data_IF_275219590870
#
_entry.id   IF_275219590870
#
_cell.length_a   1.000
_cell.length_b   1.000
_cell.length_c   1.000
_cell.angle_alpha   90.00
_cell.angle_beta   90.00
_cell.angle_gamma   90.00
#
_symmetry.space_group_name_H-M   'P 1'
#
loop_
_entity.id
_entity.type
_entity.pdbx_description
1 polymer ?
#
# COMPACT_ATOMS: atom_id res chain seq x y z
N UNK A 1 -33.70 -30.54 -64.94
CA UNK A 1 -32.52 -31.73 -64.42
C UNK A 1 -32.35 -31.20 -62.84
N UNK A 2 -32.16 -31.39 -61.94
CA UNK A 2 -31.51 -31.42 -60.85
C UNK A 2 -30.87 -30.08 -60.02
N UNK A 3 -30.85 -29.63 -59.13
CA UNK A 3 -31.31 -29.55 -57.80
C UNK A 3 -31.07 -28.48 -56.67
N UNK A 4 -32.03 -27.70 -55.91
CA UNK A 4 -32.22 -27.82 -54.70
C UNK A 4 -31.20 -27.13 -53.98
N UNK A 5 -30.85 -26.02 -53.14
CA UNK A 5 -31.91 -26.02 -51.45
C UNK A 5 -32.31 -24.40 -51.15
N UNK A 6 -33.36 -24.46 -50.86
CA UNK A 6 -34.34 -23.89 -49.90
C UNK A 6 -33.77 -22.28 -49.09
N UNK A 7 -34.78 -21.48 -49.83
CA UNK A 7 -34.87 -20.04 -49.07
C UNK A 7 -36.22 -19.91 -48.16
N UNK A 8 -36.33 -20.21 -46.74
CA UNK A 8 -37.20 -20.17 -45.51
C UNK A 8 -36.14 -19.22 -44.43
N UNK A 9 -36.10 -18.54 -44.75
CA UNK A 9 -36.74 -17.95 -42.48
C UNK A 9 -36.52 -16.62 -42.65
N UNK A 10 -36.93 -15.36 -43.23
CA UNK A 10 -37.56 -14.02 -42.76
C UNK A 10 -38.33 -13.30 -43.28
N UNK A 11 -39.46 -13.70 -42.61
CA UNK A 11 -40.62 -12.52 -42.39
C UNK A 11 -41.58 -12.84 -41.23
N UNK A 12 -41.97 -12.08 -40.46
CA UNK A 12 -43.19 -12.11 -39.36
C UNK A 12 -42.84 -12.67 -38.19
N UNK A 13 -42.51 -11.27 -37.14
CA UNK A 13 -43.34 -11.11 -35.74
C UNK A 13 -42.52 -9.45 -35.72
N UNK A 14 -43.57 -8.73 -36.29
CA UNK A 14 -43.60 -7.33 -35.46
C UNK A 14 -44.58 -6.98 -34.47
N UNK A 15 -44.54 -6.25 -33.45
CA UNK A 15 -44.95 -5.80 -32.28
C UNK A 15 -45.23 -6.56 -31.16
N UNK A 16 -44.56 -6.06 -29.98
CA UNK A 16 -44.84 -6.47 -28.94
C UNK A 16 -43.95 -5.28 -28.23
N UNK A 17 -43.91 -4.07 -28.15
CA UNK A 17 -43.29 -2.53 -27.49
C UNK A 17 -44.14 -3.02 -26.32
N UNK A 18 -43.56 -4.01 -25.13
CA UNK A 18 -43.73 -4.03 -23.58
C UNK A 18 -42.36 -2.94 -23.17
N UNK A 19 -42.95 -1.75 -22.61
CA UNK A 19 -42.37 -0.77 -21.63
C UNK A 19 -41.63 -1.62 -20.63
N UNK A 20 -40.61 -1.34 -20.44
CA UNK A 20 -39.67 -1.93 -19.37
C UNK A 20 -39.46 -0.62 -18.05
N UNK A 21 -40.20 -0.61 -16.95
CA UNK A 21 -39.98 0.09 -16.37
C UNK A 21 -38.40 0.18 -15.24
N UNK A 22 -38.55 1.59 -15.44
CA UNK A 22 -37.39 1.46 -14.25
C UNK A 22 -37.27 1.40 -12.76
N UNK A 23 -36.65 -0.10 -12.87
CA UNK A 23 -36.06 -0.12 -11.53
C UNK A 23 -35.31 -1.74 -11.87
N UNK A 24 -34.01 -2.30 -11.53
CA UNK A 24 -32.69 -3.17 -11.51
C UNK A 24 -32.37 -3.09 -12.46
N UNK A 25 -31.01 -1.62 -12.90
CA UNK A 25 -29.88 -2.01 -12.66
C UNK A 25 -29.48 -3.33 -11.96
N UNK A 26 -29.26 -3.89 -12.09
CA UNK A 26 -28.69 -5.13 -11.31
C UNK A 26 -27.40 -4.45 -10.79
N UNK A 27 -27.12 -3.68 -9.73
CA UNK A 27 -25.63 -4.12 -9.74
C UNK A 27 -24.74 -4.87 -9.65
N UNK A 28 -24.11 -4.34 -10.46
CA UNK A 28 -22.87 -5.69 -11.19
C UNK A 28 -21.83 -5.62 -10.11
N UNK A 29 -21.36 -6.81 -9.07
CA UNK A 29 -20.58 -6.79 -8.53
C UNK A 29 -19.27 -6.30 -8.79
N UNK A 30 -19.27 -6.71 -9.91
CA UNK A 30 -17.92 -5.13 -10.49
C UNK A 30 -18.40 -4.27 -11.26
N UNK A 31 -17.36 -2.80 -10.36
CA UNK A 31 -17.98 -1.98 -11.10
C UNK A 31 -17.02 -1.76 -12.89
N UNK A 32 -18.20 -1.80 -13.46
CA UNK A 32 -18.09 -1.73 -14.88
C UNK A 32 -16.76 -0.58 -15.44
N UNK A 33 -16.77 0.36 -14.94
CA UNK A 33 -16.16 1.15 -15.15
C UNK A 33 -14.36 1.44 -14.55
N UNK A 34 -14.18 0.50 -14.35
CA UNK A 34 -12.84 0.43 -13.36
C UNK A 34 -11.10 0.86 -14.37
N UNK A 35 -11.88 0.88 -15.97
CA UNK A 35 -10.92 1.09 -16.70
C UNK A 35 -11.41 1.98 -17.85
N UNK A 36 -11.98 3.18 -17.90
CA UNK A 36 -12.13 3.95 -18.92
C UNK A 36 -10.90 5.24 -18.66
N UNK A 37 -10.43 5.66 -17.29
CA UNK A 37 -9.88 6.66 -17.49
C UNK A 37 -8.42 6.59 -17.00
N UNK A 38 -8.02 4.81 -16.51
CA UNK A 38 -6.11 4.96 -15.92
C UNK A 38 -5.46 4.70 -17.02
N UNK A 39 -5.58 4.86 -18.23
CA UNK A 39 -3.91 5.27 -19.05
C UNK A 39 -3.17 6.03 -19.37
N UNK A 40 -2.06 6.23 -18.69
CA UNK A 40 -1.37 6.62 -19.03
C UNK A 40 -0.31 7.40 -20.35
N UNK A 41 0.04 8.34 -20.87
CA UNK A 41 1.05 8.45 -22.56
C UNK A 41 2.15 8.01 -22.03
N UNK A 42 2.63 7.28 -21.16
CA UNK A 42 4.03 7.33 -21.26
C UNK A 42 4.10 5.88 -19.96
N UNK A 43 4.03 4.64 -20.35
CA UNK A 43 3.75 3.42 -18.94
C UNK A 43 4.49 3.05 -19.47
N UNK A 44 5.91 2.60 -18.45
CA UNK A 44 6.65 1.83 -18.00
C UNK A 44 5.88 0.49 -17.95
N UNK A 45 5.78 -0.74 -18.74
CA UNK A 45 4.89 -2.07 -18.29
C UNK A 45 5.40 -2.39 -17.76
N UNK A 46 7.00 -2.51 -17.17
CA UNK A 46 7.35 -3.38 -16.18
C UNK A 46 7.74 -2.90 -15.12
N UNK A 47 7.10 -2.09 -14.35
CA UNK A 47 7.44 -1.48 -13.23
C UNK A 47 8.44 -2.17 -11.95
N UNK A 48 9.40 -1.80 -11.15
CA UNK A 48 10.25 -2.31 -10.32
C UNK A 48 9.93 -1.49 -8.84
N UNK A 49 9.83 -1.88 -7.60
CA UNK A 49 9.06 -0.77 -6.40
C UNK A 49 9.66 -1.40 -5.48
N UNK A 50 9.96 -0.73 -4.56
CA UNK A 50 10.67 -1.09 -3.91
C UNK A 50 9.95 -2.02 -2.51
N UNK A 51 10.36 -2.42 -1.47
CA UNK A 51 9.74 -2.22 0.04
C UNK A 51 10.76 -2.95 1.33
N UNK A 52 10.01 -1.60 1.79
CA UNK A 52 11.10 -1.31 3.04
C UNK A 52 10.95 -2.65 3.87
N UNK A 53 12.46 -3.14 4.20
CA UNK A 53 12.44 -4.39 5.58
C UNK A 53 12.63 -3.34 6.93
N UNK A 54 12.29 -4.23 7.63
CA UNK A 54 12.54 -3.76 8.90
C UNK A 54 13.27 -4.47 10.16
N UNK A 55 14.02 -4.28 11.20
CA UNK A 55 14.78 -4.63 12.02
C UNK A 55 13.76 -5.76 12.71
N UNK A 56 13.27 -7.14 12.85
CA UNK A 56 12.55 -8.25 13.84
C UNK A 56 12.12 -7.97 14.66
N UNK A 57 14.03 -7.09 15.40
CA UNK A 57 13.86 -6.61 16.79
C UNK A 57 12.02 -6.11 17.04
N UNK A 58 11.54 -5.42 15.73
CA UNK A 58 10.24 -4.20 16.25
C UNK A 58 9.74 -5.71 16.55
N UNK A 59 9.24 -6.45 15.88
CA UNK A 59 8.19 -7.35 15.75
C UNK A 59 8.30 -8.29 17.36
N UNK A 60 7.73 -7.86 18.11
CA UNK A 60 7.62 -8.95 19.83
C UNK A 60 7.64 -10.11 19.16
N UNK A 61 6.15 -10.68 18.49
CA UNK A 61 5.91 -11.60 18.08
C UNK A 61 6.25 -13.17 17.44
N UNK A 62 7.74 -12.15 16.63
CA UNK A 62 8.69 -12.64 15.85
C UNK A 62 10.13 -13.20 16.55
N UNK A 63 10.28 -12.05 17.75
CA UNK A 63 11.61 -12.41 18.63
C UNK A 63 11.71 -13.20 19.10
N UNK A 64 10.93 -14.09 19.42
CA UNK A 64 11.06 -15.12 20.52
C UNK A 64 11.70 -16.26 19.46
N UNK A 65 11.41 -16.75 18.40
CA UNK A 65 12.21 -17.34 17.77
C UNK A 65 13.65 -17.53 16.85
N UNK A 66 14.55 -18.01 17.15
CA UNK A 66 16.16 -18.91 17.21
C UNK A 66 16.44 -18.19 16.03
N UNK A 67 15.83 -18.40 14.46
CA UNK A 67 16.23 -18.26 13.18
C UNK A 67 15.36 -16.51 12.88
N UNK A 68 15.41 -15.69 14.02
CA UNK A 68 15.01 -14.31 13.88
C UNK A 68 16.25 -13.47 14.05
N UNK A 69 17.21 -14.14 14.76
CA UNK A 69 18.28 -13.14 15.06
C UNK A 69 19.11 -12.17 13.99
N UNK A 70 19.22 -11.21 14.19
CA UNK A 70 20.03 -10.29 13.10
C UNK A 70 19.17 -10.35 11.97
N UNK A 71 18.09 -10.57 12.01
CA UNK A 71 17.51 -10.13 10.71
C UNK A 71 16.84 -8.93 10.35
N UNK A 72 16.58 -8.49 9.07
CA UNK A 72 15.57 -7.55 8.51
C UNK A 72 14.13 -8.36 8.03
N UNK A 73 13.11 -8.27 7.65
CA UNK A 73 11.83 -8.59 7.50
C UNK A 73 10.93 -7.41 6.90
N UNK A 74 9.99 -8.21 6.00
CA UNK A 74 8.74 -7.56 5.62
C UNK A 74 8.18 -9.01 5.60
N UNK A 75 6.40 -8.74 6.11
CA UNK A 75 5.81 -9.19 5.27
C UNK A 75 5.38 -9.61 3.85
N UNK A 76 5.08 -11.04 3.29
CA UNK A 76 4.60 -11.24 2.19
C UNK A 76 3.37 -10.74 1.30
N UNK A 77 2.73 -10.35 2.21
CA UNK A 77 1.24 -9.83 1.83
C UNK A 77 1.64 -7.85 1.02
N UNK A 78 2.75 -7.39 1.70
CA UNK A 78 3.12 -6.30 0.64
C UNK A 78 3.55 -6.79 -0.37
N UNK A 79 4.27 -7.95 -0.90
CA UNK A 79 4.80 -7.78 -2.29
C UNK A 79 3.64 -8.71 -3.16
N UNK A 80 3.06 -9.21 -2.26
CA UNK A 80 1.38 -9.66 -3.19
C UNK A 80 0.67 -8.92 -3.65
N UNK A 81 0.52 -7.65 -2.50
CA UNK A 81 0.04 -6.34 -3.31
C UNK A 81 0.68 -5.93 -4.70
N UNK A 82 1.76 -6.03 -4.50
CA UNK A 82 2.73 -5.46 -6.16
C UNK A 82 2.21 -6.95 -7.23
N UNK A 83 2.55 -7.77 -6.56
CA UNK A 83 2.07 -8.82 -7.93
C UNK A 83 0.90 -8.86 -8.34
N UNK A 84 0.06 -8.51 -7.89
CA UNK A 84 -1.85 -8.57 -8.24
C UNK A 84 -2.07 -7.24 -9.05
N UNK A 85 -1.03 -6.81 -8.86
CA UNK A 85 -1.61 -5.33 -10.21
C UNK A 85 -0.12 -5.20 -11.14
N UNK A 86 0.42 -6.31 -11.28
CA UNK A 86 1.32 -6.41 -12.00
C UNK A 86 2.93 -5.51 -11.98
N UNK A 87 3.76 -5.23 -11.04
CA UNK A 87 5.01 -4.96 -10.37
C UNK A 87 5.73 -6.05 -9.81
N UNK A 88 6.82 -5.57 -9.92
CA UNK A 88 7.96 -6.48 -9.52
C UNK A 88 8.40 -6.08 -7.97
N UNK A 89 8.75 -6.76 -6.86
CA UNK A 89 9.11 -5.73 -5.56
C UNK A 89 10.65 -5.85 -5.42
N UNK A 90 11.66 -5.59 -5.54
CA UNK A 90 12.71 -5.14 -4.80
C UNK A 90 13.10 -4.81 -3.33
N UNK A 91 13.92 -5.73 -2.47
CA UNK A 91 14.01 -5.42 -1.02
C UNK A 91 14.66 -4.23 -0.90
N UNK A 92 14.71 -3.52 0.28
CA UNK A 92 15.25 -2.58 0.66
C UNK A 92 15.32 -2.50 1.96
N UNK A 93 16.69 -3.47 2.18
CA UNK A 93 17.36 -3.85 3.82
C UNK A 93 17.57 -2.45 4.70
N UNK A 94 17.62 -2.46 5.98
CA UNK A 94 17.66 -1.75 6.95
C UNK A 94 18.96 -0.93 7.10
N UNK A 95 19.90 -1.70 6.49
CA UNK A 95 21.00 -1.56 6.39
C UNK A 95 21.99 -1.00 5.33
N UNK A 96 21.20 -0.66 4.21
CA UNK A 96 21.67 -0.13 2.78
C UNK A 96 21.99 1.33 3.47
N UNK A 97 23.14 1.65 2.78
CA UNK A 97 23.77 2.77 2.83
C UNK A 97 23.34 4.10 2.36
N UNK A 98 23.43 5.57 2.75
CA UNK A 98 22.64 6.09 1.86
C UNK A 98 22.93 6.52 0.44
N UNK A 99 24.64 6.22 0.11
CA UNK A 99 24.87 6.18 -1.70
C UNK A 99 24.07 5.54 -1.97
N UNK A 100 23.73 3.92 -1.31
CA UNK A 100 23.46 2.91 -2.37
C UNK A 100 21.83 2.74 -2.56
N UNK A 101 21.13 3.19 -1.40
CA UNK A 101 19.40 3.49 -1.06
C UNK A 101 19.47 4.76 -2.35
N UNK A 102 20.59 6.31 -2.56
CA UNK A 102 20.23 7.02 -3.23
C UNK A 102 20.53 6.28 -4.90
N UNK A 103 21.42 5.52 -5.33
CA UNK A 103 21.29 4.68 -6.75
C UNK A 103 20.11 4.45 -6.71
N UNK A 104 19.71 2.98 -5.55
CA UNK A 104 18.55 2.34 -6.13
C UNK A 104 17.89 2.97 -6.60
N UNK A 105 17.23 4.30 -6.04
CA UNK A 105 16.13 4.99 -5.45
C UNK A 105 15.55 5.75 -7.50
N UNK A 106 17.22 6.07 -8.08
CA UNK A 106 17.23 6.10 -9.06
C UNK A 106 16.83 4.82 -10.35
N UNK A 107 16.98 3.75 -10.01
CA UNK A 107 16.38 2.96 -10.95
C UNK A 107 15.04 1.70 -10.58
N UNK A 108 14.51 2.01 -9.40
CA UNK A 108 12.99 1.90 -9.17
C UNK A 108 12.22 2.80 -9.48
N UNK A 109 10.52 2.87 -9.64
CA UNK A 109 9.95 3.34 -9.93
C UNK A 109 8.93 3.71 -8.81
N UNK A 110 8.88 3.36 -7.35
CA UNK A 110 8.42 3.54 -6.48
C UNK A 110 8.87 2.85 -5.57
N UNK A 111 8.13 3.20 -3.76
CA UNK A 111 8.05 2.37 -2.95
C UNK A 111 7.07 2.02 -1.89
N UNK A 112 6.87 0.99 -1.04
CA UNK A 112 6.24 0.60 -0.30
C UNK A 112 6.92 0.68 1.03
N UNK A 113 6.43 1.51 1.99
CA UNK A 113 6.49 1.58 3.53
C UNK A 113 5.87 0.93 3.97
N UNK A 114 6.15 -0.29 4.67
CA UNK A 114 4.94 -1.13 5.13
C UNK A 114 4.92 -0.94 6.50
N UNK A 115 3.84 -1.44 6.90
CA UNK A 115 3.40 -1.54 8.21
C UNK A 115 4.16 -2.59 9.33
N UNK A 116 4.05 -2.59 10.34
CA UNK A 116 4.62 -3.11 11.27
C UNK A 116 4.93 -2.47 12.73
N UNK A 117 6.17 -3.20 14.03
CA UNK A 117 6.45 -2.98 14.78
C UNK A 117 8.32 -1.82 14.82
N UNK A 118 8.51 -1.42 13.73
CA UNK A 118 9.97 -0.61 13.34
C UNK A 118 10.09 0.42 14.59
N UNK A 119 10.96 0.79 14.54
CA UNK A 119 11.81 2.13 16.03
C UNK A 119 11.64 3.06 14.22
N UNK A 120 10.64 3.72 15.43
CA UNK A 120 10.45 5.39 14.38
C UNK A 120 11.53 6.31 14.92
N UNK A 121 12.14 6.48 15.86
CA UNK A 121 13.30 7.35 16.22
C UNK A 121 14.59 7.29 16.26
N UNK A 122 15.33 6.59 15.89
CA UNK A 122 17.25 6.10 15.76
C UNK A 122 17.11 4.96 14.78
N UNK A 123 16.35 4.55 13.71
CA UNK A 123 16.45 3.19 12.97
C UNK A 123 17.14 3.57 11.95
N UNK A 124 17.22 2.32 11.12
CA UNK A 124 17.69 2.49 9.42
C UNK A 124 16.60 2.90 8.31
N UNK A 125 15.36 2.15 9.72
CA UNK A 125 14.04 2.28 8.62
C UNK A 125 13.75 3.98 8.40
N UNK A 126 13.56 4.63 9.65
CA UNK A 126 12.96 5.83 9.91
C UNK A 126 14.04 6.51 9.04
N UNK A 127 15.52 6.32 9.19
CA UNK A 127 16.90 6.99 8.06
C UNK A 127 16.16 6.87 6.53
N UNK A 128 15.91 5.51 6.21
CA UNK A 128 15.61 5.24 5.02
C UNK A 128 14.51 6.03 4.34
N UNK A 129 13.31 6.09 5.19
CA UNK A 129 11.75 6.19 4.82
C UNK A 129 11.98 8.04 4.58
N UNK A 130 12.96 8.69 5.31
CA UNK A 130 12.98 10.15 5.45
C UNK A 130 13.99 10.28 3.63
N UNK A 131 14.78 9.61 3.59
CA UNK A 131 15.23 9.71 2.35
C UNK A 131 14.53 9.18 0.86
N UNK A 132 13.31 8.46 0.93
CA UNK A 132 12.16 8.23 -0.05
C UNK A 132 11.52 9.39 -0.11
N UNK A 133 11.09 9.86 1.31
CA UNK A 133 10.03 10.53 1.19
C UNK A 133 10.40 12.22 0.72
N UNK A 134 11.82 12.25 1.04
CA UNK A 134 12.47 13.63 0.40
C UNK A 134 12.95 13.12 -1.35
N UNK A 135 13.31 12.42 -1.65
CA UNK A 135 13.57 11.69 -3.23
C UNK A 135 12.23 11.98 -4.28
N UNK A 136 10.87 11.31 -3.43
CA UNK A 136 9.58 11.69 -4.07
C UNK A 136 9.25 13.03 -4.38
N UNK A 137 9.59 13.72 -2.76
CA UNK A 137 9.04 15.33 -3.28
C UNK A 137 10.37 16.39 -4.17
N UNK A 138 11.95 15.30 -4.16
CA UNK A 138 12.06 16.06 -5.37
C UNK A 138 12.68 15.79 -6.96
N UNK A 139 11.88 14.54 -7.13
CA UNK A 139 11.39 14.24 -8.37
C UNK A 139 10.10 14.37 -9.05
N UNK A 140 9.14 15.07 -8.15
CA UNK A 140 8.12 15.81 -8.16
C UNK A 140 8.06 17.68 -8.76
N UNK A 141 9.01 17.79 -7.94
CA UNK A 141 9.59 19.70 -8.79
C UNK A 141 10.54 19.49 -9.88
N UNK A 142 10.45 18.07 -10.22
CA UNK A 142 11.52 18.30 -12.01
C UNK A 142 10.28 17.25 -12.68
N UNK A 143 9.06 17.39 -12.27
CA UNK A 143 7.82 16.78 -13.30
C UNK A 143 8.18 15.79 -13.09
N UNK A 144 8.80 14.95 -12.56
CA UNK A 144 8.91 12.89 -12.56
C UNK A 144 7.92 12.74 -11.29
N UNK A 145 7.13 11.46 -11.87
CA UNK A 145 6.36 11.23 -10.59
C UNK A 145 7.07 9.82 -9.99
N UNK A 146 7.47 9.71 -8.59
CA UNK A 146 8.07 8.74 -7.97
C UNK A 146 7.06 8.39 -6.52
N UNK A 147 6.05 7.53 -6.89
CA UNK A 147 5.29 7.26 -5.82
C UNK A 147 5.64 6.48 -4.27
N UNK A 148 5.07 7.31 -3.63
CA UNK A 148 5.27 6.03 -2.16
C UNK A 148 4.02 5.61 -1.71
N UNK A 149 3.63 4.58 -1.26
CA UNK A 149 2.99 4.23 -0.36
C UNK A 149 3.25 3.93 1.25
N UNK A 150 2.71 4.67 2.40
CA UNK A 150 2.90 4.05 3.51
C UNK A 150 1.82 3.39 3.62
N UNK A 151 1.56 2.13 4.73
CA UNK A 151 1.12 1.52 5.23
C UNK A 151 1.33 1.41 6.85
N UNK A 152 0.45 1.43 7.63
CA UNK A 152 -0.25 2.15 9.11
C UNK A 152 1.35 2.44 9.59
N UNK A 153 2.59 1.79 10.11
CA UNK A 153 3.46 2.31 10.66
C UNK A 153 4.44 3.28 9.31
N UNK A 154 4.22 3.01 8.19
CA UNK A 154 4.49 3.63 7.15
C UNK A 154 3.83 5.03 7.22
N UNK A 155 2.56 4.84 7.12
CA UNK A 155 1.84 6.09 7.34
C UNK A 155 2.14 6.97 8.58
N UNK A 156 2.02 6.68 9.60
CA UNK A 156 2.83 7.32 10.88
C UNK A 156 3.77 7.78 10.51
N UNK A 157 5.59 6.98 10.12
CA UNK A 157 6.97 7.21 9.95
C UNK A 157 7.00 8.64 8.51
N UNK A 158 5.92 8.65 7.61
CA UNK A 158 5.48 9.39 6.69
C UNK A 158 5.06 10.73 7.24
N UNK A 159 4.24 11.38 8.23
CA UNK A 159 3.70 12.07 9.12
C UNK A 159 4.99 12.85 9.62
N UNK A 160 5.77 11.94 10.37
CA UNK A 160 6.57 11.93 11.21
C UNK A 160 7.79 12.63 10.87
N UNK A 161 7.97 12.29 9.71
CA UNK A 161 8.85 12.87 8.80
C UNK A 161 8.72 13.87 8.55
N UNK A 162 7.65 14.37 7.91
CA UNK A 162 7.35 15.82 7.67
C UNK A 162 7.23 16.86 8.86
N UNK A 163 6.93 16.44 9.88
CA UNK A 163 6.47 16.95 11.31
C UNK A 163 7.82 17.17 12.05
N UNK A 164 8.69 16.62 11.80
CA UNK A 164 10.37 16.70 12.41
C UNK A 164 10.38 16.38 13.74
N UNK A 165 9.03 15.54 14.45
CA UNK A 165 8.94 15.00 15.61
C UNK A 165 7.92 14.14 15.39
N UNK A 166 8.29 12.98 16.69
CA UNK A 166 7.02 12.33 17.62
C UNK A 166 5.78 13.05 17.94
N UNK A 167 4.65 12.86 17.24
CA UNK A 167 3.32 13.37 17.73
C UNK A 167 2.00 12.50 17.56
N UNK A 168 2.62 11.11 17.79
CA UNK A 168 1.49 10.05 17.48
C UNK A 168 0.99 9.79 19.24
N UNK A 169 -0.38 9.92 19.28
CA UNK A 169 -1.08 9.11 20.23
C UNK A 169 -1.63 7.94 20.10
N UNK A 170 -1.83 6.93 21.72
CA UNK A 170 -2.60 5.91 21.88
C UNK A 170 -4.34 6.05 21.14
N UNK A 171 -4.18 4.73 20.84
CA UNK A 171 -5.09 4.20 20.12
C UNK A 171 -5.65 3.40 20.00
N UNK A 172 -7.26 2.93 20.33
CA UNK A 172 -7.60 1.55 20.33
C UNK A 172 -8.05 1.38 19.60
N UNK A 173 -7.62 0.47 18.43
CA UNK A 173 -7.56 0.48 16.93
C UNK A 173 -7.21 -0.86 16.39
N UNK A 174 -6.17 -1.91 17.71
CA UNK A 174 -5.71 -3.45 17.49
C UNK A 174 -7.32 -4.09 16.83
N UNK A 175 -6.61 -4.80 15.79
CA UNK A 175 -8.00 -5.45 15.57
C UNK A 175 -9.58 -5.32 15.48
N UNK A 176 -9.33 -3.96 14.51
CA UNK A 176 -10.37 -3.70 14.12
C UNK A 176 -10.97 -3.17 12.49
N UNK A 177 -12.03 -3.58 12.20
CA UNK A 177 -12.24 -3.27 10.81
C UNK A 177 -13.54 -1.89 10.83
N UNK A 178 -13.19 -1.11 10.18
CA UNK A 178 -14.19 -0.09 10.27
C UNK A 178 -14.64 0.52 8.58
N UNK A 179 -15.56 1.73 8.28
CA UNK A 179 -15.67 2.17 7.63
C UNK A 179 -14.68 3.22 7.15
N UNK A 180 -14.13 4.14 6.34
CA UNK A 180 -13.59 5.02 5.90
C UNK A 180 -14.85 6.64 6.47
N UNK A 181 -14.70 7.55 7.14
CA UNK A 181 -14.95 8.78 7.17
C UNK A 181 -14.22 9.33 6.33
N UNK A 182 -14.93 9.72 5.11
CA UNK A 182 -14.41 10.66 4.18
C UNK A 182 -14.48 11.65 4.77
N UNK A 183 -12.83 12.84 4.19
CA UNK A 183 -13.44 14.49 4.46
C UNK A 183 -13.93 14.68 2.71
N UNK A 184 -13.99 16.11 2.79
CA UNK A 184 -14.17 16.67 1.68
C UNK A 184 -13.42 16.88 0.61
N UNK A 185 -11.81 16.64 0.88
CA UNK A 185 -11.15 16.69 0.23
C UNK A 185 -11.06 15.15 -0.68
N UNK A 186 -11.73 13.92 -0.30
CA UNK A 186 -11.80 12.99 -0.83
C UNK A 186 -12.34 12.91 -2.33
N UNK A 187 -12.79 13.51 -2.92
CA UNK A 187 -13.81 13.64 -4.10
C UNK A 187 -12.73 14.19 -5.01
N UNK A 188 -11.96 14.89 -4.28
CA UNK A 188 -10.94 15.58 -5.90
C UNK A 188 -9.55 15.01 -5.23
N UNK A 189 -8.90 13.92 -4.50
CA UNK A 189 -8.04 12.91 -4.23
C UNK A 189 -7.71 12.42 -5.94
N UNK A 190 -6.25 12.29 -5.69
CA UNK A 190 -6.07 11.24 -6.45
C UNK A 190 -6.56 10.22 -6.47
N UNK A 191 -5.81 9.26 -5.14
CA UNK A 191 -6.25 7.97 -4.83
C UNK A 191 -7.76 7.86 -4.53
N UNK A 192 -8.84 8.79 -4.58
CA UNK A 192 -10.27 7.95 -4.54
C UNK A 192 -11.10 8.99 -5.57
N UNK A 193 -10.73 9.77 -5.76
CA UNK A 193 -11.76 10.79 -6.68
C UNK A 193 -12.29 9.88 -7.69
N UNK A 194 -11.55 9.38 -8.41
CA UNK A 194 -11.92 8.49 -9.85
C UNK A 194 -11.87 6.78 -9.37
N UNK A 195 -12.50 7.02 -8.00
CA UNK A 195 -12.93 5.70 -7.67
C UNK A 195 -14.07 5.17 -8.33
N UNK A 196 -14.82 3.57 -8.34
CA UNK A 196 -15.98 3.97 -8.89
C UNK A 196 -17.30 3.83 -7.81
N UNK A 197 -18.09 4.77 -7.93
CA UNK A 197 -18.91 5.21 -7.27
C UNK A 197 -19.17 4.19 -6.22
N UNK A 198 -19.43 2.93 -6.24
CA UNK A 198 -20.25 1.79 -5.57
C UNK A 198 -18.60 1.39 -4.75
N UNK A 199 -17.46 1.17 -5.30
CA UNK A 199 -16.28 1.29 -4.08
C UNK A 199 -16.21 2.29 -3.32
N UNK A 200 -16.30 3.41 -3.76
CA UNK A 200 -16.35 4.64 -2.72
C UNK A 200 -17.22 4.62 -1.45
N UNK A 201 -19.11 4.30 -2.10
CA UNK A 201 -19.71 4.06 -1.12
C UNK A 201 -19.46 2.73 0.25
N UNK A 202 -19.27 1.84 -0.62
CA UNK A 202 -18.64 0.77 0.36
C UNK A 202 -17.72 0.97 1.12
N UNK A 203 -16.12 1.70 0.80
CA UNK A 203 -15.24 2.21 2.07
C UNK A 203 -15.86 2.87 2.91
N UNK A 204 -16.80 4.36 2.35
CA UNK A 204 -17.54 4.78 3.33
C UNK A 204 -18.75 4.81 4.33
N UNK A 205 -19.10 2.97 4.05
CA UNK A 205 -20.00 3.10 4.51
C UNK A 205 -20.12 1.15 5.32
N UNK A 206 -19.14 0.52 5.18
CA UNK A 206 -18.86 -0.64 5.24
C UNK A 206 -17.72 -0.93 6.28
N UNK A 207 -17.73 -2.08 6.89
CA UNK A 207 -16.83 -2.42 8.08
C UNK A 207 -15.10 -2.68 7.45
N UNK A 208 -14.94 -2.91 5.95
CA UNK A 208 -13.99 -3.10 5.29
C UNK A 208 -12.34 -2.83 5.44
N UNK A 209 -11.91 -1.53 6.13
CA UNK A 209 -10.57 -1.63 6.38
C UNK A 209 -10.01 -1.60 7.50
N UNK A 210 -9.26 -2.51 7.47
CA UNK A 210 -8.74 -3.71 8.56
C UNK A 210 -7.72 -2.40 9.22
N UNK A 211 -8.11 -2.50 10.76
CA UNK A 211 -6.52 -1.30 11.14
C UNK A 211 -5.90 -2.45 12.63
N UNK A 212 -4.85 -2.27 12.73
CA UNK A 212 -4.10 -2.94 13.31
C UNK A 212 -2.81 -2.34 14.19
N UNK A 213 -3.35 -1.09 14.63
CA UNK A 213 -1.99 0.08 15.11
C UNK A 213 -2.08 0.39 16.72
N UNK A 214 -1.64 0.59 17.57
CA UNK A 214 -2.04 1.20 19.18
C UNK A 214 -1.29 2.78 18.88
N UNK A 215 -0.95 3.08 17.89
CA UNK A 215 -1.07 5.01 18.19
C UNK A 215 -1.57 5.29 16.31
N UNK A 216 -1.94 6.86 16.48
CA UNK A 216 -2.54 7.12 15.49
C UNK A 216 -1.75 8.14 15.03
N UNK A 217 -2.77 9.23 14.47
CA UNK A 217 -2.24 10.63 13.89
C UNK A 217 -3.50 11.29 14.23
N UNK A 218 -3.32 12.28 15.33
CA UNK A 218 -4.56 12.69 15.85
C UNK A 218 -4.97 13.62 14.84
N UNK A 219 -6.10 13.84 14.82
CA UNK A 219 -6.92 14.97 13.46
C UNK A 219 -6.26 16.33 13.89
N UNK A 220 -6.42 16.75 15.24
CA UNK A 220 -6.08 18.10 15.93
C UNK A 220 -4.13 18.65 15.83
N UNK A 221 -3.62 17.40 15.52
CA UNK A 221 -2.37 17.89 15.37
C UNK A 221 -1.80 17.46 14.24
N UNK A 222 -2.73 17.12 13.14
CA UNK A 222 -2.24 17.48 12.10
C UNK A 222 -2.97 18.66 11.13
N UNK A 223 -3.75 19.20 11.59
CA UNK A 223 -4.51 20.03 11.29
C UNK A 223 -3.65 21.74 11.48
N UNK A 224 -3.34 21.30 13.11
CA UNK A 224 -2.26 22.18 13.61
C UNK A 224 -1.02 22.80 13.10
N UNK A 225 -0.54 21.34 12.46
CA UNK A 225 0.74 21.30 12.09
C UNK A 225 0.91 22.03 10.17
N UNK A 226 1.57 23.12 10.47
CA UNK A 226 1.60 23.75 8.61
C UNK A 226 2.69 22.78 8.01
N UNK A 227 3.60 22.45 8.44
CA UNK A 227 3.97 21.61 7.83
C UNK A 227 3.53 20.71 7.17
N UNK A 228 2.59 19.86 7.89
CA UNK A 228 1.62 18.79 7.91
C UNK A 228 0.41 18.98 6.58
N UNK A 229 0.20 20.25 7.06
CA UNK A 229 -1.14 20.80 5.94
C UNK A 229 -0.73 21.34 5.02
N UNK A 230 0.62 21.78 4.55
CA UNK A 230 0.85 22.39 3.48
C UNK A 230 1.72 20.59 2.26
N UNK A 231 2.12 19.79 3.04
CA UNK A 231 2.78 18.58 2.35
C UNK A 231 1.21 17.78 2.15
N UNK A 232 0.46 17.84 2.66
CA UNK A 232 -0.59 16.80 3.03
C UNK A 232 -2.17 17.20 2.80
N UNK A 233 -3.11 16.41 2.47
CA UNK A 233 -4.43 16.66 2.06
C UNK A 233 -5.06 15.50 3.26
N UNK A 234 -5.81 15.49 4.10
CA UNK A 234 -6.56 14.01 4.86
C UNK A 234 -7.45 13.88 3.94
N UNK A 235 -7.61 12.38 3.42
CA UNK A 235 -8.74 11.82 2.94
C UNK A 235 -10.09 11.31 3.62
N UNK A 236 -9.43 10.77 4.63
CA UNK A 236 -10.35 10.50 5.70
C UNK A 236 -9.98 10.25 6.99
N UNK A 237 -10.81 10.08 7.66
CA UNK A 237 -10.61 10.08 9.34
C UNK A 237 -11.44 9.03 10.04
N UNK A 238 -11.23 8.70 10.93
CA UNK A 238 -11.86 7.77 11.71
C UNK A 238 -11.63 7.48 13.23
N UNK A 239 -12.29 7.05 14.10
CA UNK A 239 -12.57 7.06 15.46
C UNK A 239 -12.10 5.80 15.66
N UNK A 240 -11.13 5.67 16.90
CA UNK A 240 -10.90 4.35 17.72
C UNK A 240 -12.13 3.87 18.33
N UNK A 241 -12.16 3.14 19.47
CA UNK A 241 -12.78 2.24 20.47
C UNK A 241 -13.24 3.55 21.31
N UNK A 242 -12.31 4.10 21.63
CA UNK A 242 -12.46 5.24 22.58
C UNK A 242 -13.17 6.51 22.54
N UNK A 243 -12.92 7.24 21.20
CA UNK A 243 -13.62 8.02 20.52
C UNK A 243 -12.16 9.13 20.42
N UNK A 244 -10.96 8.59 20.16
CA UNK A 244 -9.76 9.45 19.25
C UNK A 244 -10.03 9.40 17.77
N UNK A 245 -9.98 10.57 17.90
CA UNK A 245 -9.88 10.94 16.15
C UNK A 245 -8.68 10.93 15.78
N UNK A 246 -8.29 10.03 14.59
CA UNK A 246 -7.34 9.73 13.82
C UNK A 246 -7.35 9.89 12.42
N UNK A 247 -6.73 10.80 11.82
CA UNK A 247 -6.36 10.35 10.04
C UNK A 247 -6.23 9.19 9.72
N UNK A 248 -7.37 8.24 8.94
CA UNK A 248 -6.74 7.21 8.15
C UNK A 248 -6.51 7.36 6.78
N UNK A 249 -6.48 8.23 5.95
CA UNK A 249 -6.22 7.97 4.89
C UNK A 249 -5.28 9.44 4.50
N UNK A 250 -4.19 9.83 4.01
CA UNK A 250 -3.96 11.17 3.10
C UNK A 250 -3.16 10.69 1.81
N UNK A 251 -2.83 11.98 1.49
CA UNK A 251 -2.21 12.41 -0.12
C UNK A 251 -1.62 13.03 -0.06
N UNK A 252 -0.31 13.21 -0.83
CA UNK A 252 0.79 14.59 -0.95
C UNK A 252 -0.64 15.91 -1.75
N UNK A 253 0.24 16.82 -1.46
CA UNK A 253 -1.13 17.58 -2.22
C UNK A 253 0.06 18.02 -3.96
N UNK A 254 1.69 18.11 -3.58
CA UNK A 254 2.57 18.26 -4.78
C UNK A 254 2.94 16.83 -5.19
N UNK A 255 3.04 16.07 -4.50
CA UNK A 255 4.11 14.94 -4.64
C UNK A 255 3.15 13.81 -4.50
N UNK A 256 3.54 12.68 -5.35
CA UNK A 256 2.81 11.20 -5.20
C UNK A 256 2.78 10.43 -4.01
N UNK A 257 2.65 10.88 -2.46
CA UNK A 257 2.78 10.38 -1.31
C UNK A 257 1.68 9.95 -0.81
N UNK A 258 1.23 8.68 -0.78
CA UNK A 258 0.37 7.85 -0.54
C UNK A 258 -0.21 7.51 1.23
N UNK A 259 -0.67 7.77 2.06
CA UNK A 259 -0.66 7.00 3.53
C UNK A 259 -1.68 6.24 3.81
N UNK A 260 -1.73 5.01 4.28
CA UNK A 260 -3.29 4.13 4.87
C UNK A 260 -2.39 4.12 6.26
N UNK A 261 -3.66 3.89 7.52
CA UNK A 261 -3.10 3.58 8.54
C UNK A 261 -3.90 2.41 8.78
N UNK A 262 -4.65 1.85 8.47
CA UNK A 262 -5.16 0.69 7.72
C UNK A 262 -4.70 -0.39 6.41
N UNK A 263 -4.90 -1.37 6.77
CA UNK A 263 -4.22 -2.43 6.06
C UNK A 263 -5.15 -2.94 4.72
N UNK A 264 -4.64 -2.55 3.38
CA UNK A 264 -5.61 -2.91 1.97
C UNK A 264 -4.78 -4.71 1.80
N UNK A 265 -3.34 -4.81 2.01
CA UNK A 265 -3.09 -5.98 1.96
C UNK A 265 -3.49 -7.12 2.46
N UNK A 266 -4.46 -7.38 4.35
CA UNK A 266 -4.53 -8.31 4.62
C UNK A 266 -5.83 -8.98 3.90
N UNK A 267 -6.64 -7.78 3.38
CA UNK A 267 -8.36 -8.65 2.96
C UNK A 267 -7.93 -9.45 2.15
N UNK A 268 -6.91 -9.23 1.33
CA UNK A 268 -6.58 -10.65 0.00
C UNK A 268 -5.57 -11.62 0.46
N UNK A 269 -4.86 -11.25 1.21
CA UNK A 269 -3.25 -12.33 1.61
C UNK A 269 -3.32 -13.12 3.06
N UNK A 270 -3.94 -12.63 3.93
CA UNK A 270 -3.69 -12.89 5.51
C UNK A 270 -5.02 -13.40 5.89
N UNK A 271 -4.88 -14.97 6.51
CA UNK A 271 -6.15 -14.99 6.93
C UNK A 271 -6.05 -15.81 8.34
N UNK A 272 -5.37 -15.32 8.94
CA UNK A 272 -5.11 -15.55 10.05
C UNK A 272 -6.93 -15.51 10.86
N UNK A 273 -7.24 -16.55 11.82
CA UNK A 273 -8.87 -16.17 12.53
C UNK A 273 -8.91 -15.70 13.30
N UNK A 274 -7.71 -15.59 14.19
CA UNK A 274 -7.75 -14.14 15.19
C UNK A 274 -7.90 -12.82 14.68
N UNK A 275 -7.57 -12.33 13.39
CA UNK A 275 -7.60 -11.23 13.36
C UNK A 275 -8.84 -10.86 12.78
N UNK A 276 -9.99 -9.82 12.89
CA UNK A 276 -10.77 -9.20 12.50
C UNK A 276 -10.77 -8.82 10.96
N UNK A 277 -9.95 -9.29 9.83
CA UNK A 277 -9.80 -9.20 8.58
C UNK A 277 -11.52 -9.03 7.57
N UNK A 278 -12.07 -7.94 7.22
CA UNK A 278 -12.93 -8.59 6.33
C UNK A 278 -12.27 -8.75 5.09
N UNK A 279 -12.56 -10.25 4.88
CA UNK A 279 -12.29 -10.85 3.65
C UNK A 279 -13.50 -10.75 2.09
N UNK A 280 -14.77 -10.13 2.99
CA UNK A 280 -15.64 -10.03 1.60
C UNK A 280 -15.29 -9.59 0.24
N UNK A 281 -15.97 -9.67 -0.82
CA UNK A 281 -15.73 -9.34 -1.77
C UNK A 281 -15.87 -7.86 -2.10
N UNK A 282 -16.00 -7.02 -1.46
CA UNK A 282 -15.78 -5.90 -1.63
C UNK A 282 -14.76 -5.42 -0.69
N UNK A 283 -14.37 -6.01 0.25
CA UNK A 283 -12.99 -5.41 0.80
C UNK A 283 -11.92 -6.07 0.18
N UNK A 284 -11.95 -7.21 -0.86
CA UNK A 284 -11.01 -7.45 -1.76
C UNK A 284 -11.08 -6.43 -2.91
N UNK A 285 -12.30 -6.17 -3.35
CA UNK A 285 -11.94 -5.02 -4.55
C UNK A 285 -11.49 -3.56 -4.32
N UNK A 286 -12.15 -3.47 -2.96
CA UNK A 286 -10.68 -2.21 -2.50
C UNK A 286 -9.49 -2.05 -1.89
N UNK A 287 -9.22 -3.66 -1.88
CA UNK A 287 -7.53 -3.60 -1.64
C UNK A 287 -6.63 -3.93 -3.08
N UNK A 288 -7.81 -4.91 -3.91
CA UNK A 288 -7.08 -4.80 -5.60
C UNK A 288 -7.34 -3.51 -5.76
N UNK A 289 -8.21 -2.64 -5.64
CA UNK A 289 -8.23 -1.11 -6.10
C UNK A 289 -7.36 0.03 -5.37
N UNK A 290 -6.84 -0.16 -4.41
CA UNK A 290 -5.34 0.29 -4.03
C UNK A 290 -4.31 -0.56 -4.45
N UNK A 291 -3.79 -1.58 -4.30
CA UNK A 291 -3.43 -2.17 -5.53
C UNK A 291 -2.79 -1.54 -7.19
N UNK A 292 -4.04 -1.63 -7.95
CA UNK A 292 -4.00 -1.40 -9.05
C UNK A 292 -4.02 0.56 -9.11
N UNK A 293 -4.22 1.46 -8.30
CA UNK A 293 -4.13 2.77 -8.49
C UNK A 293 -2.52 2.97 -7.89
N UNK A 294 -2.12 2.31 -7.26
CA UNK A 294 -0.39 2.52 -6.77
C UNK A 294 0.42 2.09 -7.82
N UNK A 295 0.56 0.79 -8.34
CA UNK A 295 1.22 0.37 -9.49
C UNK A 295 0.84 1.12 -10.48
N UNK A 296 -0.08 1.97 -10.60
CA UNK A 296 -0.69 2.91 -11.86
C UNK A 296 0.23 4.39 -11.71
N UNK A 297 0.15 4.53 -10.69
CA UNK A 297 1.29 5.70 -10.43
C UNK A 297 2.85 5.09 -10.66
N UNK A 298 3.15 4.03 -10.32
CA UNK A 298 4.48 3.50 -10.46
C UNK A 298 4.87 3.27 -12.43
N UNK A 299 3.62 2.96 -13.03
CA UNK A 299 4.42 3.29 -14.53
C UNK A 299 4.23 4.46 -15.14
N UNK A 300 4.20 5.68 -14.37
CA UNK A 300 4.28 7.24 -14.46
C UNK A 300 6.30 7.62 -14.43
N UNK A 301 6.60 6.83 -13.79
CA UNK A 301 8.24 6.82 -13.54
C UNK A 301 8.47 6.10 -14.73
N UNK A 302 9.58 6.87 -15.23
CA UNK A 302 10.61 6.59 -16.20
C UNK A 302 11.96 5.52 -15.98
N UNK A 303 12.01 5.58 -14.46
CA UNK A 303 13.52 4.86 -14.53
C UNK A 303 13.42 3.57 -14.92
N UNK A 304 14.45 2.82 -14.69
CA UNK A 304 14.95 1.68 -15.07
C UNK A 304 16.69 0.93 -14.42
N UNK A 305 16.31 -0.35 -14.86
CA UNK A 305 17.94 -0.84 -14.52
C UNK A 305 18.81 -0.41 -15.80
N UNK A 306 19.68 -0.78 -15.41
CA UNK A 306 20.71 -0.36 -16.79
C UNK A 306 20.90 -1.43 -17.59
N UNK A 307 20.44 -2.93 -17.10
CA UNK A 307 20.00 -4.05 -18.21
C UNK A 307 19.66 -5.43 -17.27
N UNK A 308 19.50 -6.38 -17.54
CA UNK A 308 18.61 -7.31 -17.10
C UNK A 308 19.37 -8.29 -16.01
N UNK A 309 20.55 -8.09 -16.20
CA UNK A 309 21.81 -8.76 -14.78
C UNK A 309 21.46 -7.96 -13.80
N UNK A 310 21.50 -6.55 -14.00
CA UNK A 310 21.39 -5.48 -12.98
C UNK A 310 20.03 -5.16 -11.82
N UNK A 311 18.91 -5.71 -13.15
CA UNK A 311 17.80 -6.13 -12.18
C UNK A 311 17.27 -7.01 -11.77
N UNK A 312 17.99 -8.46 -12.43
CA UNK A 312 18.11 -9.40 -11.67
C UNK A 312 18.78 -9.67 -10.37
N UNK A 313 19.69 -8.80 -10.25
CA UNK A 313 20.55 -8.94 -9.03
C UNK A 313 19.46 -8.18 -7.76
N UNK A 314 18.62 -7.33 -8.40
CA UNK A 314 18.01 -6.67 -7.04
C UNK A 314 16.50 -7.07 -6.70
N UNK A 315 15.79 -7.83 -7.78
CA UNK A 315 14.58 -8.51 -7.56
C UNK A 315 14.36 -9.92 -6.03
N UNK A 316 13.38 -9.57 -5.79
CA UNK A 316 12.80 -10.33 -4.91
C UNK A 316 12.61 -11.70 -5.11
N UNK A 317 12.86 -12.12 -6.21
CA UNK A 317 12.41 -13.20 -6.84
C UNK A 317 13.42 -14.42 -6.39
N UNK A 318 14.45 -14.09 -6.52
CA UNK A 318 15.40 -15.06 -5.94
C UNK A 318 15.41 -15.36 -4.15
N UNK A 319 14.48 -14.57 -3.51
CA UNK A 319 14.26 -15.50 -1.75
C UNK A 319 12.92 -15.75 -1.60
N UNK A 320 13.06 -16.51 -0.88
CA UNK A 320 12.03 -17.33 0.02
C UNK A 320 11.25 -17.06 0.74
N UNK A 321 10.08 -16.74 0.78
CA UNK A 321 9.43 -16.33 2.44
C UNK A 321 9.24 -17.53 3.40
N UNK A 322 9.24 -17.05 4.38
CA UNK A 322 9.16 -18.37 5.57
C UNK A 322 8.07 -18.27 6.13
N UNK A 323 7.48 -19.25 6.22
CA UNK A 323 6.11 -19.52 6.88
C UNK A 323 5.91 -18.82 8.37
N UNK A 324 5.43 -18.54 8.96
CA UNK A 324 5.12 -17.88 10.42
C UNK A 324 3.25 -18.00 10.65
N UNK A 325 2.99 -18.75 9.88
CA UNK A 325 1.29 -18.38 9.78
C UNK A 325 0.71 -19.53 11.65
N UNK A 326 2.10 -20.17 11.69
CA UNK A 326 1.89 -21.33 12.79
C UNK A 326 2.33 -20.24 14.08
N UNK A 327 2.69 -19.37 13.89
CA UNK A 327 2.83 -18.57 15.31
C UNK A 327 1.57 -17.58 15.49
N UNK A 328 0.94 -17.94 17.07
CA UNK A 328 -0.01 -17.61 17.70
C UNK A 328 0.22 -15.86 17.23
N UNK A 329 -1.38 -15.66 17.03
CA UNK A 329 -1.29 -14.05 16.53
C UNK A 329 -0.40 -13.22 15.66
N UNK A 330 0.47 -14.07 14.56
CA UNK A 330 1.31 -13.58 14.03
C UNK A 330 0.28 -12.46 12.84
N UNK A 331 0.44 -11.22 12.60
CA UNK A 331 0.31 -10.59 11.44
C UNK A 331 0.42 -10.92 10.25
N UNK A 332 0.91 -11.74 10.02
CA UNK A 332 1.54 -12.46 8.54
C UNK A 332 1.59 -13.65 8.36
N UNK A 333 0.82 -14.26 6.99
CA UNK A 333 1.20 -15.96 7.13
C UNK A 333 2.63 -16.08 6.59
N UNK A 334 3.15 -15.27 6.11
CA UNK A 334 4.79 -15.74 5.54
C UNK A 334 5.30 -14.07 5.62
N UNK A 335 6.66 -14.23 6.14
CA UNK A 335 7.94 -13.31 5.59
C UNK A 335 8.49 -13.29 4.88
N UNK A 336 9.37 -12.02 4.36
CA UNK A 336 10.53 -12.03 3.47
C UNK A 336 11.74 -11.99 4.70
N UNK A 337 12.52 -12.83 4.80
CA UNK A 337 14.02 -12.67 5.81
C UNK A 337 15.36 -12.34 5.21
N UNK A 338 16.10 -10.96 5.75
CA UNK A 338 17.13 -10.78 4.96
C UNK A 338 18.30 -11.06 6.62
N UNK A 339 19.51 -11.19 5.57
CA UNK A 339 20.54 -10.71 6.81
C UNK A 339 21.00 -9.32 7.26
N UNK A 340 20.55 -8.71 8.22
CA UNK A 340 21.19 -7.03 8.80
C UNK A 340 22.39 -7.43 9.64
N UNK A 341 23.34 -6.71 8.89
CA UNK A 341 24.02 -6.17 9.69
C UNK A 341 24.05 -4.68 10.32
N UNK A 342 24.03 -4.99 11.83
CA UNK A 342 24.05 -3.37 12.63
C UNK A 342 25.59 -2.64 11.77
N UNK A 343 24.97 -0.92 10.90
CA UNK A 343 26.38 -0.14 10.74
C UNK A 343 26.80 -0.14 11.78
N UNK A 344 28.16 -0.40 11.93
CA UNK A 344 29.38 -0.52 12.82
C UNK A 344 29.12 1.12 13.70
N UNK A 345 28.88 0.80 14.75
CA UNK A 345 28.61 2.06 15.64
C UNK A 345 29.81 2.16 16.26
N UNK A 346 30.78 2.97 15.70
CA UNK A 346 32.14 4.09 16.26
C UNK A 346 31.98 3.96 18.02
N UNK A 347 32.32 2.38 18.64
CA UNK A 347 32.48 2.50 20.05
C UNK A 347 32.52 0.87 20.77
N UNK A 348 31.56 0.52 19.68
CA UNK A 348 31.57 -1.01 20.22
C UNK A 348 32.78 -1.96 20.05
N UNK A 349 33.78 -2.29 20.63
CA UNK A 349 34.76 -3.53 20.38
C UNK A 349 34.30 -4.54 19.98
N UNK A 350 34.64 -5.18 18.53
CA UNK A 350 34.71 -6.73 18.32
C UNK A 350 34.38 -7.52 19.43
N UNK A 351 33.81 -8.04 19.47
CA UNK A 351 33.53 -9.06 20.74
C UNK A 351 33.85 -10.09 19.74
N UNK A 352 35.88 -10.60 20.39
CA UNK A 352 36.16 -11.45 19.69
C UNK A 352 35.67 -13.19 19.59
N UNK A 353 35.99 -13.67 18.54
CA UNK A 353 35.21 -15.32 18.53
C UNK A 353 36.42 -15.95 19.24
#
# INVERSE_FOLDING_TARGET
MLSKIILSLLLVVATSAKKCSKSCEKISPYPTNFFEDIVPHFVNNRPTVGVVAMEILGQKMLVEVPWSENKDYFGSSFVKLLDAAGARAVPIKEDITKKDLNILLHKINGVIIPGGDADIGDSGYERISKQIINHSKKMAKKNITFPVLGICRGAQMMMIAEADKDFLVETDSLNYSIPLDFTDEARESRLFGHAPQGLFDALGTKAITFNAHKAGIPTVNFYNNTKLMETFRAISTNYDRNGTQFISTFEGRHAPLYGLQWHPEKSLFVFNPVLAVDHSIISIIAAQYISNFFVSETRKNPNSFRDRADEQNHLLLSHYPTYVGNITETPYEQIYLFDFEKPYQKGKKPTEF
#
